data_IF_941404499989
#
_entry.id   IF_941404499989
#
_cell.length_a   1.000
_cell.length_b   1.000
_cell.length_c   1.000
_cell.angle_alpha   90.00
_cell.angle_beta   90.00
_cell.angle_gamma   90.00
#
_symmetry.space_group_name_H-M   'P 1'
#
loop_
_entity.id
_entity.type
_entity.pdbx_description
1 polymer ?
#
# COMPACT_ATOMS: atom_id res chain seq x y z
N UNK A 1 -7.98 -16.36 -35.68
CA UNK A 1 -7.12 -15.77 -34.32
C UNK A 1 -7.46 -16.01 -33.33
N UNK A 2 -7.33 -16.82 -32.38
CA UNK A 2 -7.92 -17.20 -31.28
C UNK A 2 -7.86 -16.34 -30.20
N UNK A 3 -8.78 -15.48 -29.23
CA UNK A 3 -8.88 -14.80 -28.39
C UNK A 3 -7.64 -14.86 -27.40
N UNK A 4 -7.23 -14.20 -26.96
CA UNK A 4 -6.32 -13.97 -25.92
C UNK A 4 -6.81 -13.87 -25.10
N UNK A 5 -6.90 -14.83 -23.98
CA UNK A 5 -7.61 -14.04 -22.33
C UNK A 5 -6.48 -13.48 -21.48
N UNK A 6 -6.67 -12.88 -20.47
CA UNK A 6 -6.23 -12.39 -19.79
C UNK A 6 -6.42 -12.16 -17.80
N UNK A 7 -5.55 -12.65 -17.25
CA UNK A 7 -6.09 -12.65 -15.77
C UNK A 7 -5.95 -10.87 -15.71
N UNK A 8 -7.43 -10.60 -14.75
CA UNK A 8 -8.47 -9.75 -14.62
C UNK A 8 -8.60 -9.54 -13.26
N UNK A 9 -8.75 -8.53 -12.68
CA UNK A 9 -8.58 -8.07 -10.76
C UNK A 9 -9.33 -6.96 -10.95
N UNK A 10 -10.91 -6.63 -10.54
CA UNK A 10 -11.16 -5.94 -10.36
C UNK A 10 -12.27 -5.75 -8.92
N UNK A 11 -12.09 -4.62 -8.08
CA UNK A 11 -12.58 -4.41 -6.86
C UNK A 11 -12.69 -2.36 -6.45
N UNK A 12 -13.59 -2.67 -5.46
CA UNK A 12 -14.22 -1.06 -5.09
C UNK A 12 -15.42 -0.52 -5.21
N UNK A 13 -15.80 0.32 -5.09
CA UNK A 13 -17.13 0.83 -4.85
C UNK A 13 -17.60 2.36 -5.57
N UNK A 14 -18.63 2.71 -5.76
CA UNK A 14 -19.17 3.89 -6.23
C UNK A 14 -19.90 4.38 -5.49
N UNK A 15 -20.16 5.52 -4.81
CA UNK A 15 -21.68 5.57 -4.10
C UNK A 15 -21.74 6.67 -4.42
N UNK A 16 -23.41 6.79 -4.32
CA UNK A 16 -24.04 7.92 -5.06
C UNK A 16 -24.89 9.19 -4.02
N UNK A 17 -25.08 10.04 -4.32
CA UNK A 17 -25.84 11.17 -3.55
C UNK A 17 -27.00 10.89 -2.91
N UNK A 18 -28.10 10.48 -3.78
CA UNK A 18 -29.44 9.88 -3.22
C UNK A 18 -29.59 9.49 -4.24
N UNK A 19 -31.25 8.61 -4.20
CA UNK A 19 -31.84 7.72 -4.74
C UNK A 19 -32.21 8.44 -6.43
N UNK A 20 -32.26 9.52 -6.45
CA UNK A 20 -32.82 10.23 -8.03
C UNK A 20 -31.39 9.99 -8.64
N UNK A 21 -30.21 10.52 -8.23
CA UNK A 21 -28.74 10.05 -8.75
C UNK A 21 -28.59 8.54 -9.24
N UNK A 22 -29.08 7.86 -7.90
CA UNK A 22 -29.21 6.31 -8.51
C UNK A 22 -29.70 5.45 -9.57
N UNK A 23 -30.92 5.64 -9.02
CA UNK A 23 -31.95 5.31 -10.03
C UNK A 23 -31.42 5.92 -11.66
N UNK A 24 -31.12 7.06 -11.76
CA UNK A 24 -30.52 7.59 -12.87
C UNK A 24 -29.61 7.13 -13.66
N UNK A 25 -28.40 6.90 -12.95
CA UNK A 25 -27.33 6.14 -13.14
C UNK A 25 -27.93 4.38 -13.24
N UNK A 26 -28.74 3.82 -12.72
CA UNK A 26 -29.28 2.67 -12.89
C UNK A 26 -29.78 2.26 -14.46
N UNK A 27 -30.43 3.72 -14.87
CA UNK A 27 -31.95 3.26 -16.38
C UNK A 27 -30.78 3.82 -17.55
N UNK A 28 -29.63 4.49 -17.41
CA UNK A 28 -28.54 4.75 -17.88
C UNK A 28 -27.60 3.62 -18.55
N UNK A 29 -27.31 2.89 -17.24
CA UNK A 29 -26.41 1.51 -16.86
C UNK A 29 -27.34 0.73 -17.95
N UNK A 30 -28.84 0.01 -17.55
CA UNK A 30 -28.99 -0.47 -18.02
C UNK A 30 -29.10 -0.38 -20.08
N UNK A 31 -29.62 0.69 -20.32
CA UNK A 31 -29.64 1.09 -21.73
C UNK A 31 -28.39 0.76 -22.27
N UNK A 32 -26.99 1.34 -21.56
CA UNK A 32 -25.62 1.30 -22.30
C UNK A 32 -25.46 -0.31 -22.33
N UNK A 33 -25.79 -0.83 -21.26
CA UNK A 33 -25.35 -2.19 -21.39
C UNK A 33 -26.26 -3.42 -22.25
N UNK A 34 -27.41 -3.07 -22.70
CA UNK A 34 -28.33 -3.56 -23.93
C UNK A 34 -28.14 -2.91 -25.04
N UNK A 35 -27.57 -1.97 -25.42
CA UNK A 35 -27.10 -1.22 -26.83
C UNK A 35 -26.25 -1.53 -26.78
N UNK A 36 -24.79 -1.13 -26.05
CA UNK A 36 -23.47 -1.43 -26.34
C UNK A 36 -22.56 -2.45 -25.95
N UNK A 37 -22.95 -2.80 -25.42
CA UNK A 37 -22.22 -4.12 -24.40
C UNK A 37 -22.69 -5.60 -24.33
N UNK A 38 -23.88 -6.03 -24.83
CA UNK A 38 -24.59 -6.96 -24.56
C UNK A 38 -23.40 -7.93 -24.08
N UNK A 39 -22.31 -8.59 -24.39
CA UNK A 39 -21.78 -10.24 -24.29
C UNK A 39 -20.44 -9.39 -23.57
N UNK A 40 -20.28 -8.68 -23.79
CA UNK A 40 -18.58 -8.11 -23.77
C UNK A 40 -18.54 -7.65 -22.72
N UNK A 41 -18.90 -7.34 -20.98
CA UNK A 41 -18.46 -7.09 -19.95
C UNK A 41 -18.15 -8.29 -18.89
N UNK A 42 -16.96 -7.99 -18.35
CA UNK A 42 -16.57 -9.06 -17.17
C UNK A 42 -17.66 -9.05 -16.08
N UNK A 43 -18.19 -7.88 -15.58
CA UNK A 43 -18.87 -8.26 -14.78
C UNK A 43 -20.19 -7.90 -15.70
N UNK A 44 -21.50 -8.68 -15.44
CA UNK A 44 -22.82 -8.27 -15.41
C UNK A 44 -24.19 -8.45 -14.08
N UNK A 45 -23.02 -8.64 -13.17
CA UNK A 45 -24.13 -8.77 -12.24
C UNK A 45 -24.83 -7.71 -11.52
N UNK A 46 -26.17 -7.83 -11.63
CA UNK A 46 -27.34 -6.53 -10.88
C UNK A 46 -26.59 -7.06 -9.33
N UNK A 47 -26.10 -7.82 -9.11
CA UNK A 47 -25.75 -7.81 -7.15
C UNK A 47 -24.76 -6.78 -7.14
N UNK A 48 -24.12 -6.48 -7.90
CA UNK A 48 -23.20 -5.42 -7.48
C UNK A 48 -23.99 -4.24 -7.42
N UNK A 49 -25.24 -3.97 -7.59
CA UNK A 49 -26.00 -2.93 -6.78
C UNK A 49 -26.66 -3.10 -5.39
N UNK A 50 -26.69 -1.87 -4.73
CA UNK A 50 -27.13 -1.73 -3.30
C UNK A 50 -27.85 -0.52 -3.62
N UNK A 51 -29.19 -0.78 -3.24
CA UNK A 51 -30.03 0.67 -3.39
C UNK A 51 -30.07 1.29 -1.81
N UNK A 52 -30.37 0.16 -1.13
CA UNK A 52 -30.05 0.81 0.47
C UNK A 52 -29.05 1.64 0.70
N UNK A 53 -27.71 1.46 0.46
CA UNK A 53 -26.88 2.06 0.50
C UNK A 53 -26.48 2.76 -0.81
N UNK A 54 -27.18 2.97 -1.78
CA UNK A 54 -26.78 3.88 -2.83
C UNK A 54 -25.80 3.75 -3.58
N UNK A 55 -25.68 2.55 -3.79
CA UNK A 55 -23.66 2.17 -3.90
C UNK A 55 -23.54 1.41 -4.96
N UNK A 56 -22.64 0.92 -5.94
CA UNK A 56 -22.10 -0.03 -6.78
C UNK A 56 -21.38 -0.71 -6.14
N UNK A 57 -21.10 -1.70 -5.69
CA UNK A 57 -20.00 -2.61 -4.92
C UNK A 57 -19.59 -3.45 -5.99
N UNK A 58 -18.41 -3.85 -6.07
CA UNK A 58 -17.63 -4.29 -6.72
C UNK A 58 -16.39 -5.25 -5.71
N UNK A 59 -16.92 -6.83 -5.45
CA UNK A 59 -16.18 -6.96 -4.29
C UNK A 59 -14.74 -7.65 -5.62
N UNK A 60 -13.82 -8.15 -4.64
CA UNK A 60 -12.89 -8.45 -4.81
C UNK A 60 -12.72 -9.83 -6.22
N UNK A 61 -13.06 -9.07 -7.38
CA UNK A 61 -13.48 -10.73 -8.46
C UNK A 61 -12.15 -10.82 -9.22
N UNK A 62 -11.76 -12.23 -9.62
CA UNK A 62 -10.65 -12.60 -10.37
C UNK A 62 -11.52 -13.45 -11.28
N UNK A 63 -11.20 -13.04 -12.69
CA UNK A 63 -11.80 -13.44 -14.03
C UNK A 63 -10.70 -13.31 -15.17
N UNK A 64 -10.76 -14.33 -16.47
CA UNK A 64 -10.39 -14.24 -17.36
C UNK A 64 -10.98 -13.93 -18.52
N UNK A 65 -10.81 -12.38 -18.95
CA UNK A 65 -10.90 -11.85 -20.08
C UNK A 65 -10.72 -11.51 -21.36
N UNK A 66 -10.98 -11.36 -22.66
CA UNK A 66 -10.23 -10.39 -23.44
C UNK A 66 -10.02 -9.52 -23.22
N UNK A 67 -8.56 -8.80 -23.61
CA UNK A 67 -8.39 -7.22 -23.69
C UNK A 67 -9.58 -6.22 -24.34
N UNK A 68 -10.37 -6.86 -24.95
CA UNK A 68 -12.05 -6.15 -25.33
C UNK A 68 -12.51 -5.50 -24.27
N UNK A 69 -12.91 -7.07 -23.47
CA UNK A 69 -14.38 -7.46 -22.26
C UNK A 69 -13.18 -6.30 -21.77
N UNK A 70 -12.21 -6.37 -21.22
CA UNK A 70 -11.47 -5.52 -19.96
C UNK A 70 -11.63 -4.50 -20.15
N UNK A 71 -11.92 -3.39 -21.46
CA UNK A 71 -11.87 -2.17 -21.91
C UNK A 71 -13.26 -1.96 -21.57
N UNK A 72 -14.27 -2.64 -22.23
CA UNK A 72 -15.68 -2.19 -22.05
C UNK A 72 -16.10 -2.34 -20.58
N UNK A 73 -15.32 -3.12 -19.95
CA UNK A 73 -15.73 -3.32 -18.32
C UNK A 73 -15.34 -1.64 -17.45
N UNK A 74 -14.10 -1.44 -18.18
CA UNK A 74 -13.61 -0.50 -17.31
C UNK A 74 -14.24 1.22 -17.87
N UNK A 75 -14.76 1.14 -19.21
CA UNK A 75 -15.26 2.11 -19.83
C UNK A 75 -16.79 2.19 -19.53
N UNK A 76 -17.04 0.99 -18.51
CA UNK A 76 -18.52 1.05 -18.02
C UNK A 76 -18.25 1.42 -16.81
N UNK A 77 -17.33 1.27 -16.17
CA UNK A 77 -17.13 1.87 -14.69
C UNK A 77 -16.93 3.44 -14.54
N UNK A 78 -15.92 3.71 -15.72
CA UNK A 78 -15.77 5.08 -15.86
C UNK A 78 -17.22 6.00 -16.09
N UNK A 79 -17.97 5.18 -16.40
CA UNK A 79 -19.18 5.78 -16.73
C UNK A 79 -20.54 6.30 -15.66
N UNK A 80 -20.36 5.26 -15.23
CA UNK A 80 -21.16 4.74 -13.63
C UNK A 80 -20.18 5.83 -12.68
N UNK A 81 -19.00 6.20 -13.05
CA UNK A 81 -18.42 7.30 -12.22
C UNK A 81 -18.74 8.71 -12.12
N UNK A 82 -19.72 9.21 -13.36
CA UNK A 82 -19.93 10.36 -14.45
C UNK A 82 -20.86 10.26 -12.99
N UNK A 83 -21.76 9.63 -12.19
CA UNK A 83 -23.16 9.65 -11.30
C UNK A 83 -22.93 9.86 -10.07
N UNK A 84 -21.65 9.45 -9.95
CA UNK A 84 -21.22 8.94 -8.35
C UNK A 84 -20.70 10.37 -7.72
N UNK A 85 -20.80 10.29 -6.38
CA UNK A 85 -20.13 11.55 -5.61
C UNK A 85 -18.57 10.63 -4.61
N UNK A 86 -18.35 9.78 -4.61
CA UNK A 86 -17.45 9.03 -3.93
C UNK A 86 -17.09 7.75 -4.37
N UNK A 87 -16.07 6.63 -3.69
CA UNK A 87 -15.64 6.05 -3.87
C UNK A 87 -15.16 5.59 -5.05
N UNK A 88 -14.02 4.38 -5.27
CA UNK A 88 -13.33 4.15 -6.15
C UNK A 88 -13.35 2.84 -6.61
N UNK A 89 -12.72 2.28 -7.91
CA UNK A 89 -13.13 1.11 -8.29
C UNK A 89 -12.02 1.05 -8.83
N UNK A 90 -10.71 0.41 -8.48
CA UNK A 90 -9.70 -0.40 -9.34
C UNK A 90 -9.38 -1.77 -10.45
N UNK A 91 -8.98 -1.30 -11.51
CA UNK A 91 -9.01 -2.96 -12.11
C UNK A 91 -7.73 -2.43 -12.72
N UNK A 92 -7.21 -4.39 -12.92
CA UNK A 92 -5.87 -4.59 -13.10
C UNK A 92 -6.16 -5.82 -14.39
N UNK A 93 -5.32 -5.50 -15.36
CA UNK A 93 -5.24 -6.74 -16.22
C UNK A 93 -4.26 -6.89 -16.06
N UNK A 94 -3.59 -8.27 -15.98
CA UNK A 94 -2.42 -8.94 -15.46
C UNK A 94 -1.84 -10.67 -16.27
N UNK A 95 -0.95 -9.99 -16.44
CA UNK A 95 0.05 -11.67 -17.92
C UNK A 95 1.00 -11.64 -16.96
N UNK A 96 1.47 -12.80 -16.53
CA UNK A 96 3.03 -13.56 -15.96
C UNK A 96 3.09 -12.99 -14.78
N UNK A 97 2.36 -12.45 -13.92
CA UNK A 97 2.62 -11.66 -12.40
C UNK A 97 3.34 -10.10 -13.10
N UNK A 98 2.75 -9.92 -13.67
CA UNK A 98 3.10 -8.48 -14.59
C UNK A 98 1.70 -7.81 -14.43
N UNK A 99 1.60 -6.32 -13.92
CA UNK A 99 0.27 -5.50 -14.79
C UNK A 99 0.29 -4.98 -16.04
N UNK A 100 -0.40 -5.50 -16.93
CA UNK A 100 -0.43 -4.96 -18.44
C UNK A 100 -1.11 -3.67 -18.61
N UNK A 101 -2.46 -3.42 -17.97
CA UNK A 101 -3.04 -2.09 -18.09
C UNK A 101 -3.38 -2.31 -16.84
N UNK A 102 -3.50 -0.92 -16.04
CA UNK A 102 -4.51 -0.34 -14.53
C UNK A 102 -5.04 0.70 -14.67
N UNK A 103 -6.45 0.89 -14.48
CA UNK A 103 -7.34 1.82 -14.21
C UNK A 103 -8.07 2.17 -12.88
N UNK A 104 -7.53 3.22 -12.05
CA UNK A 104 -8.15 3.30 -10.99
C UNK A 104 -9.33 4.62 -11.65
N UNK A 105 -10.86 4.09 -11.41
CA UNK A 105 -11.47 5.15 -11.78
C UNK A 105 -12.36 5.66 -10.20
N UNK A 106 -12.59 6.96 -10.45
CA UNK A 106 -13.08 7.57 -9.41
C UNK A 106 -13.59 8.99 -10.29
N UNK A 107 -15.07 9.42 -9.20
CA UNK A 107 -15.85 10.51 -9.43
C UNK A 107 -14.73 11.54 -10.25
N UNK A 108 -14.89 12.39 -11.33
CA UNK A 108 -14.05 13.42 -11.36
C UNK A 108 -15.50 14.83 -12.02
N UNK A 109 -16.30 14.42 -11.74
CA UNK A 109 -17.48 15.38 -12.18
C UNK A 109 -17.63 16.86 -11.55
N UNK A 110 -18.33 17.69 -12.06
CA UNK A 110 -18.27 19.04 -11.30
C UNK A 110 -18.72 19.44 -10.05
N UNK A 111 -19.58 18.68 -9.17
CA UNK A 111 -20.00 17.90 -8.16
C UNK A 111 -19.10 18.72 -7.45
N UNK A 112 -19.46 19.38 -6.66
CA UNK A 112 -18.66 20.33 -5.17
C UNK A 112 -18.16 19.62 -4.34
N UNK A 113 -18.63 18.45 -4.10
CA UNK A 113 -17.41 16.93 -3.13
C UNK A 113 -16.61 16.54 -3.41
N UNK A 114 -16.78 16.34 -5.14
CA UNK A 114 -16.07 15.47 -6.07
C UNK A 114 -15.01 16.53 -5.83
N UNK A 115 -15.25 17.89 -6.61
CA UNK A 115 -14.15 19.10 -6.66
C UNK A 115 -13.66 19.01 -5.61
N UNK A 116 -13.67 19.44 -4.31
CA UNK A 116 -13.13 19.87 -3.30
C UNK A 116 -12.41 18.60 -2.61
N UNK A 117 -12.57 17.43 -3.03
CA UNK A 117 -12.09 16.14 -2.17
C UNK A 117 -10.75 16.51 -3.62
N UNK A 118 -11.06 16.13 -4.93
CA UNK A 118 -9.61 16.15 -5.91
C UNK A 118 -8.55 17.53 -5.45
N UNK A 119 -9.64 18.84 -5.37
CA UNK A 119 -8.46 19.36 -5.06
C UNK A 119 -7.18 19.76 -3.50
N UNK A 120 -8.47 18.95 -2.65
CA UNK A 120 -7.54 18.34 -1.41
C UNK A 120 -6.46 17.30 -0.92
N UNK A 121 -6.72 16.49 -2.46
CA UNK A 121 -5.49 15.26 -2.48
C UNK A 121 -4.47 15.49 -3.34
N UNK A 122 -4.72 16.32 -4.48
CA UNK A 122 -3.84 17.57 -4.78
C UNK A 122 -2.58 18.01 -3.90
N UNK A 123 -3.54 18.84 -2.85
CA UNK A 123 -2.98 19.90 -1.76
C UNK A 123 -1.77 19.04 -1.30
N UNK A 124 -2.59 17.89 -0.40
CA UNK A 124 -1.81 16.89 0.15
C UNK A 124 -0.63 16.25 -0.29
N UNK A 125 0.08 16.25 -1.12
CA UNK A 125 0.92 15.52 -1.77
C UNK A 125 1.77 16.97 -1.99
N UNK A 126 0.98 18.21 -1.93
CA UNK A 126 2.30 19.68 -2.21
C UNK A 126 2.53 19.46 -0.56
N UNK A 127 4.00 19.98 -0.42
CA UNK A 127 4.97 20.31 0.69
C UNK A 127 4.49 22.03 1.16
N UNK A 128 3.77 22.04 2.57
CA UNK A 128 3.67 23.23 3.11
C UNK A 128 2.14 23.68 2.85
N UNK A 129 1.68 22.87 1.95
CA UNK A 129 -0.08 23.24 1.99
C UNK A 129 -1.36 22.29 2.42
N UNK A 130 -1.10 21.84 3.42
CA UNK A 130 -1.31 20.86 4.66
C UNK A 130 -2.33 21.64 5.09
N UNK A 131 -2.54 23.00 5.14
CA UNK A 131 -3.72 23.86 5.77
C UNK A 131 -4.51 23.89 4.79
N UNK A 132 -4.42 24.05 3.28
CA UNK A 132 -5.21 24.25 2.53
C UNK A 132 -5.73 22.85 1.79
N UNK A 133 -5.26 21.52 1.93
CA UNK A 133 -5.29 20.57 1.79
C UNK A 133 -6.48 19.77 2.80
N UNK A 134 -6.33 20.18 4.52
CA UNK A 134 -7.27 20.20 5.36
C UNK A 134 -8.53 20.98 4.82
N UNK A 135 -8.87 22.16 4.52
CA UNK A 135 -9.72 22.93 4.15
C UNK A 135 -10.40 22.57 3.26
N UNK A 136 -9.95 21.75 2.08
CA UNK A 136 -10.48 21.32 0.92
C UNK A 136 -11.29 19.83 1.12
N UNK A 137 -10.14 18.82 1.99
CA UNK A 137 -10.83 17.90 1.85
C UNK A 137 -12.12 18.15 3.45
N UNK A 138 -12.18 19.09 3.99
CA UNK A 138 -13.26 19.42 5.16
C UNK A 138 -14.04 19.79 4.30
N UNK A 139 -14.00 20.97 3.45
CA UNK A 139 -15.35 20.54 2.51
C UNK A 139 -16.17 19.56 1.93
N UNK A 140 -14.93 18.85 1.19
CA UNK A 140 -15.23 17.38 0.82
C UNK A 140 -16.34 16.71 1.84
N UNK A 141 -16.16 16.65 2.86
CA UNK A 141 -17.40 15.65 3.59
C UNK A 141 -18.10 16.51 4.16
N UNK A 142 -17.64 18.24 4.58
CA UNK A 142 -19.23 18.84 4.73
C UNK A 142 -20.46 18.59 3.23
N UNK A 143 -19.95 18.35 2.29
CA UNK A 143 -21.02 18.48 1.08
C UNK A 143 -21.54 16.67 1.14
N UNK A 144 -20.70 16.02 1.40
CA UNK A 144 -21.08 14.07 1.53
C UNK A 144 -19.95 14.05 2.96
N UNK A 145 -20.49 13.62 3.61
CA UNK A 145 -20.08 13.25 5.09
C UNK A 145 -19.89 11.74 5.24
N UNK A 146 -20.25 10.44 3.73
CA UNK A 146 -20.26 9.18 3.88
C UNK A 146 -19.17 8.98 2.57
N UNK A 147 -17.89 10.51 2.41
CA UNK A 147 -17.05 10.50 1.60
C UNK A 147 -15.26 9.53 2.53
N UNK A 148 -15.33 8.12 2.18
CA UNK A 148 -14.29 7.43 2.75
C UNK A 148 -12.98 8.38 2.35
N UNK A 149 -12.60 8.58 1.45
CA UNK A 149 -11.45 9.16 0.55
C UNK A 149 -11.28 10.36 1.01
N UNK A 150 -11.93 10.92 1.73
CA UNK A 150 -11.76 12.82 2.05
C UNK A 150 -11.48 12.21 3.30
N UNK A 151 -11.87 11.53 4.23
CA UNK A 151 -11.35 11.22 6.05
C UNK A 151 -10.13 10.34 5.59
N UNK A 152 -9.87 9.64 4.54
CA UNK A 152 -8.42 9.27 4.66
C UNK A 152 -7.06 9.96 4.76
N UNK A 153 -7.50 10.89 3.13
CA UNK A 153 -6.64 11.97 2.84
C UNK A 153 -6.51 13.32 3.98
N UNK A 154 -7.39 13.59 4.56
CA UNK A 154 -7.34 14.50 5.58
C UNK A 154 -6.85 13.45 7.05
N UNK A 155 -7.14 12.43 7.32
CA UNK A 155 -5.97 11.95 8.22
C UNK A 155 -4.57 11.74 8.08
N UNK A 156 -4.34 11.78 6.63
CA UNK A 156 -2.72 11.76 6.44
C UNK A 156 -2.05 12.88 6.36
N UNK A 157 -3.26 13.99 5.83
CA UNK A 157 -2.67 15.71 5.72
C UNK A 157 -2.63 15.42 7.67
N UNK A 158 -3.21 15.36 8.53
CA UNK A 158 -3.36 15.19 10.54
C UNK A 158 -1.98 14.83 10.82
N UNK A 159 -1.65 13.40 9.86
CA UNK A 159 -0.65 12.62 10.41
C UNK A 159 0.80 13.22 10.56
N UNK A 160 1.01 13.72 8.94
CA UNK A 160 1.84 15.01 9.08
C UNK A 160 2.12 16.33 9.44
N UNK A 161 1.15 16.71 10.11
CA UNK A 161 1.21 17.48 10.86
C UNK A 161 1.24 17.39 12.36
N UNK A 162 1.35 16.16 12.62
CA UNK A 162 1.50 15.73 13.92
C UNK A 162 0.21 15.73 14.59
N UNK A 163 -1.07 16.08 14.14
CA UNK A 163 -1.98 16.35 14.67
C UNK A 163 -2.84 14.26 14.97
N UNK A 164 -1.78 13.99 15.70
CA UNK A 164 -2.34 12.34 15.71
C UNK A 164 -3.66 11.72 16.13
N UNK A 165 -4.63 12.20 16.96
CA UNK A 165 -5.94 12.31 17.29
C UNK A 165 -6.77 12.56 16.40
N UNK A 166 -6.39 13.44 15.77
CA UNK A 166 -7.83 13.60 14.63
C UNK A 166 -7.13 13.07 13.28
N UNK A 167 -5.89 12.84 13.05
CA UNK A 167 -5.76 11.49 12.40
C UNK A 167 -6.53 10.28 12.19
N UNK A 168 -6.23 9.57 13.23
CA UNK A 168 -6.95 8.57 14.39
C UNK A 168 -8.16 8.35 13.77
N UNK A 169 -9.40 9.57 14.46
CA UNK A 169 -10.54 10.05 14.22
C UNK A 169 -10.95 9.81 12.59
N UNK A 170 -9.89 10.47 11.41
CA UNK A 170 -10.46 10.44 10.24
C UNK A 170 -9.99 8.77 9.79
N UNK A 171 -9.23 8.43 10.02
CA UNK A 171 -8.88 7.07 9.49
C UNK A 171 -9.67 5.96 10.21
N UNK A 172 -10.37 5.82 10.87
CA UNK A 172 -11.27 5.15 11.80
C UNK A 172 -12.69 5.53 11.24
N UNK A 173 -13.01 6.70 10.87
CA UNK A 173 -14.09 6.63 10.30
C UNK A 173 -14.39 6.53 8.74
N UNK A 174 -13.15 6.47 7.65
CA UNK A 174 -12.69 6.50 6.59
C UNK A 174 -13.40 4.42 6.49
N UNK A 175 -12.35 3.89 7.60
CA UNK A 175 -12.92 2.67 7.71
C UNK A 175 -13.97 1.81 8.19
N UNK A 176 -14.87 3.17 8.85
CA UNK A 176 -15.93 2.57 9.10
C UNK A 176 -17.15 2.43 7.78
N UNK A 177 -16.84 3.52 6.38
CA UNK A 177 -17.45 4.11 5.80
C UNK A 177 -16.54 2.77 4.53
N UNK A 178 -15.32 2.57 4.40
CA UNK A 178 -15.10 1.80 3.28
C UNK A 178 -14.30 0.63 4.13
N UNK A 179 -14.40 -0.20 4.40
CA UNK A 179 -13.02 -1.24 5.05
C UNK A 179 -12.78 -1.85 4.33
N UNK A 180 -12.74 -1.46 2.85
CA UNK A 180 -11.55 -2.10 1.32
C UNK A 180 -10.70 -0.61 1.70
N UNK A 181 -10.89 0.16 2.25
CA UNK A 181 -9.50 1.38 2.43
C UNK A 181 -8.22 0.86 2.44
N UNK A 182 -7.19 -0.14 2.04
CA UNK A 182 -6.14 -0.19 2.63
C UNK A 182 -5.42 1.06 2.91
N UNK A 183 -5.15 2.40 1.90
CA UNK A 183 -4.48 3.20 2.89
C UNK A 183 -4.84 3.65 4.47
N UNK A 184 -6.30 4.00 4.60
CA UNK A 184 -6.67 3.67 5.92
C UNK A 184 -6.13 3.08 7.08
N UNK A 185 -6.24 1.86 6.91
CA UNK A 185 -5.41 0.90 7.57
C UNK A 185 -4.04 1.19 7.89
N UNK A 186 -3.25 1.44 7.00
CA UNK A 186 -1.94 1.83 6.97
C UNK A 186 -1.38 3.11 7.73
N UNK A 187 -2.35 3.99 7.79
CA UNK A 187 -2.13 5.21 8.34
C UNK A 187 -2.25 4.96 9.95
N UNK A 188 -3.75 4.68 9.89
CA UNK A 188 -3.76 4.12 11.60
C UNK A 188 -2.82 3.06 11.68
N UNK A 189 -2.17 1.94 11.47
CA UNK A 189 -1.35 1.07 11.81
C UNK A 189 0.13 1.86 12.11
N UNK A 190 0.22 3.14 11.48
CA UNK A 190 1.59 4.33 11.62
C UNK A 190 0.98 5.07 13.22
N UNK A 191 -0.06 5.22 12.83
CA UNK A 191 -0.69 5.80 14.79
C UNK A 191 -0.23 4.58 15.72
N UNK A 192 -1.12 3.38 15.51
CA UNK A 192 -0.50 2.15 16.61
C UNK A 192 0.96 2.15 16.91
N UNK A 193 1.65 2.44 15.76
CA UNK A 193 3.36 2.09 16.18
C UNK A 193 3.80 2.95 16.65
N UNK A 194 3.90 4.13 16.29
CA UNK A 194 4.21 5.67 17.26
C UNK A 194 4.06 5.20 18.58
N UNK A 195 2.58 4.93 18.92
CA UNK A 195 2.26 4.37 20.25
C UNK A 195 2.36 3.11 21.20
N UNK A 196 3.31 2.39 20.10
CA UNK A 196 4.20 0.61 20.55
C UNK A 196 3.13 0.25 20.41
N UNK A 197 1.47 0.26 20.45
CA UNK A 197 0.65 -1.17 20.20
C UNK A 197 0.55 -1.67 19.00
N UNK A 198 1.49 -2.68 19.00
CA UNK A 198 1.88 -3.27 17.65
C UNK A 198 0.94 -4.30 17.90
N UNK A 199 0.09 -4.53 18.43
CA UNK A 199 -0.72 -5.73 18.07
C UNK A 199 -1.80 -5.36 17.49
N UNK A 200 -2.53 -4.05 17.97
CA UNK A 200 -3.25 -3.30 16.69
C UNK A 200 -2.78 -3.03 15.36
N UNK A 201 -1.90 -2.24 15.13
CA UNK A 201 -1.01 -2.26 14.20
C UNK A 201 -1.23 -3.37 12.99
N UNK A 202 -0.27 -4.88 13.72
CA UNK A 202 -0.48 -5.78 13.37
C UNK A 202 -1.88 -5.96 12.70
N UNK A 203 -3.06 -6.08 13.25
CA UNK A 203 -3.94 -6.35 12.74
C UNK A 203 -4.56 -5.70 11.56
N UNK A 204 -4.10 -3.95 12.02
CA UNK A 204 -4.50 -3.28 10.21
C UNK A 204 -3.99 -3.58 9.08
N UNK A 205 -2.21 -3.75 9.69
CA UNK A 205 -1.64 -4.41 8.45
C UNK A 205 -1.98 -5.66 7.93
N UNK A 206 -2.41 -6.35 8.38
CA UNK A 206 -3.02 -7.27 7.90
C UNK A 206 -4.27 -7.37 7.05
N UNK A 207 -5.48 -6.25 7.08
CA UNK A 207 -6.38 -5.54 6.63
C UNK A 207 -5.99 -4.97 5.38
N UNK A 208 -4.67 -3.75 5.77
CA UNK A 208 -4.15 -3.15 3.88
C UNK A 208 -3.72 -4.78 2.84
N UNK A 209 -2.89 -5.29 3.80
CA UNK A 209 -2.65 -7.09 2.78
C UNK A 209 -3.79 -7.56 2.61
N UNK A 210 -4.98 -7.79 3.18
CA UNK A 210 -6.34 -8.25 2.54
C UNK A 210 -6.47 -7.49 1.42
N UNK A 211 -6.97 -6.50 1.68
CA UNK A 211 -7.74 -5.28 0.58
C UNK A 211 -7.01 -4.61 -0.72
N UNK A 212 -6.26 -5.02 -0.30
CA UNK A 212 -4.84 -4.65 -1.69
C UNK A 212 -4.53 -5.86 -2.51
N UNK A 213 -3.99 -5.85 -3.46
CA UNK A 213 -3.61 -6.77 -4.45
C UNK A 213 -1.87 -6.55 -4.36
N UNK A 214 -1.43 -7.79 -4.37
CA UNK A 214 -0.02 -7.70 -4.10
C UNK A 214 1.15 -7.30 -5.54
N UNK A 215 0.41 -6.98 -6.69
CA UNK A 215 0.82 -5.63 -7.52
C UNK A 215 0.66 -4.38 -7.13
N UNK A 216 -0.07 -3.96 -6.07
CA UNK A 216 0.24 -2.56 -5.75
C UNK A 216 1.51 -2.18 -5.10
N UNK A 217 1.67 -0.95 -4.30
CA UNK A 217 3.12 -0.48 -3.71
C UNK A 217 2.41 -0.34 -2.56
N UNK A 218 1.04 -0.36 -2.45
CA UNK A 218 0.70 -0.49 -0.75
C UNK A 218 0.32 -1.76 -0.24
N UNK A 219 0.34 -3.11 -0.58
CA UNK A 219 0.78 -3.83 -0.28
C UNK A 219 2.32 -4.73 0.35
N UNK A 220 3.09 -3.96 -0.05
CA UNK A 220 4.48 -4.32 0.31
C UNK A 220 4.92 -3.24 1.21
N UNK A 221 4.10 -2.00 1.37
CA UNK A 221 4.52 -1.30 2.58
C UNK A 221 3.72 -1.69 3.52
N UNK A 222 2.60 -2.40 3.49
CA UNK A 222 1.91 -3.07 4.58
C UNK A 222 2.78 -4.05 5.03
N UNK A 223 3.42 -5.30 4.28
CA UNK A 223 4.40 -6.20 4.47
C UNK A 223 5.35 -6.15 5.42
N UNK A 224 6.00 -4.92 4.32
CA UNK A 224 7.34 -4.33 5.81
C UNK A 224 6.69 -3.80 6.76
N UNK A 225 5.92 -2.87 6.99
CA UNK A 225 5.68 -2.88 8.32
C UNK A 225 4.77 -3.41 9.63
N UNK A 226 4.55 -4.31 8.74
CA UNK A 226 4.04 -5.78 9.09
C UNK A 226 5.02 -6.80 10.03
N UNK A 227 5.79 -7.29 9.05
CA UNK A 227 7.59 -7.45 9.95
C UNK A 227 8.10 -6.66 10.76
N UNK A 228 7.90 -5.43 10.57
CA UNK A 228 8.62 -4.39 11.70
C UNK A 228 7.73 -4.41 13.37
N UNK A 229 6.64 -4.85 13.32
CA UNK A 229 5.77 -4.95 14.29
C UNK A 229 5.72 -6.47 14.66
N UNK A 230 5.82 -7.26 14.07
CA UNK A 230 6.17 -8.83 14.06
C UNK A 230 7.52 -8.84 14.94
N UNK A 231 8.29 -8.16 14.69
CA UNK A 231 9.88 -8.20 15.06
C UNK A 231 9.88 -7.61 16.21
N UNK A 232 9.49 -6.17 16.62
CA UNK A 232 9.07 -5.57 17.60
C UNK A 232 8.17 -5.98 19.02
N UNK A 233 7.10 -7.05 18.25
CA UNK A 233 6.17 -8.09 19.54
C UNK A 233 7.34 -9.22 19.68
N UNK A 234 8.47 -9.63 19.07
CA UNK A 234 9.35 -10.79 19.46
C UNK A 234 8.40 -12.23 18.73
N UNK A 235 7.57 -12.05 17.55
CA UNK A 235 7.50 -12.58 17.14
C UNK A 235 7.55 -13.32 15.58
N UNK A 236 9.06 -13.81 16.05
CA UNK A 236 10.25 -13.79 15.28
C UNK A 236 10.19 -14.51 13.72
N UNK A 237 9.09 -16.15 13.48
CA UNK A 237 8.65 -16.41 12.42
C UNK A 237 8.23 -15.86 11.75
N UNK A 238 7.12 -15.19 12.20
CA UNK A 238 6.31 -14.03 11.43
C UNK A 238 7.03 -12.61 10.81
N UNK A 239 7.96 -12.09 11.59
CA UNK A 239 8.73 -11.37 11.10
C UNK A 239 10.01 -12.20 10.02
N UNK A 240 10.38 -13.10 10.09
CA UNK A 240 11.08 -13.61 8.99
C UNK A 240 10.79 -14.24 7.33
N UNK A 241 9.13 -14.35 7.69
CA UNK A 241 8.68 -14.88 6.67
C UNK A 241 8.01 -13.60 5.95
N UNK A 242 7.37 -12.07 6.89
CA UNK A 242 7.39 -11.02 5.72
C UNK A 242 8.51 -10.44 5.43
N UNK A 243 9.56 -10.26 5.93
CA UNK A 243 10.51 -10.05 5.61
C UNK A 243 11.05 -10.62 4.53
N UNK A 244 11.33 -11.65 4.32
CA UNK A 244 11.86 -12.66 3.42
C UNK A 244 10.91 -12.64 1.96
N UNK A 245 9.73 -11.84 2.38
CA UNK A 245 8.68 -11.61 1.50
C UNK A 245 8.81 -10.18 0.48
N UNK A 246 9.05 -9.34 1.37
CA UNK A 246 9.35 -8.51 0.51
C UNK A 246 10.97 -8.27 0.42
N UNK A 247 11.89 -8.88 0.67
CA UNK A 247 13.38 -8.63 0.66
C UNK A 247 13.66 -9.19 -0.85
N UNK A 248 12.49 -10.48 -1.17
CA UNK A 248 12.71 -11.39 -2.60
C UNK A 248 12.14 -10.34 -3.61
N UNK A 249 10.82 -9.83 -3.14
CA UNK A 249 10.67 -8.80 -4.28
C UNK A 249 12.02 -8.43 -4.95
N UNK A 250 11.40 -8.38 -6.60
CA UNK A 250 12.43 -7.24 -7.41
C UNK A 250 11.50 -5.94 -7.52
N UNK A 251 12.26 -5.20 -6.76
CA UNK A 251 11.40 -3.44 -7.39
C UNK A 251 11.88 -2.68 -7.88
N UNK A 252 11.85 -2.16 -9.29
CA UNK A 252 12.47 -1.44 -10.11
C UNK A 252 12.73 -0.10 -8.91
N UNK A 253 13.57 0.76 -9.33
CA UNK A 253 14.49 1.95 -9.00
C UNK A 253 13.49 3.35 -8.44
N UNK A 254 12.70 3.21 -9.43
CA UNK A 254 11.42 4.04 -9.13
C UNK A 254 9.92 3.86 -8.32
N UNK A 255 9.80 2.57 -7.72
CA UNK A 255 8.73 1.75 -7.02
C UNK A 255 8.87 2.46 -5.61
N UNK A 256 8.10 2.89 -4.91
CA UNK A 256 7.83 3.32 -3.71
C UNK A 256 8.61 2.66 -2.79
N UNK A 257 8.45 1.32 -2.75
CA UNK A 257 9.12 0.45 -1.88
C UNK A 257 10.26 0.17 -2.29
N UNK A 258 11.25 0.62 -3.29
CA UNK A 258 13.00 0.39 -3.41
C UNK A 258 13.67 1.05 -2.20
N UNK A 259 12.99 2.23 -1.80
CA UNK A 259 13.84 2.81 -1.08
C UNK A 259 13.85 2.33 0.27
N UNK A 260 13.14 1.35 0.70
CA UNK A 260 13.24 0.49 1.77
C UNK A 260 13.95 -0.63 1.51
N UNK A 261 14.05 -1.26 1.00
CA UNK A 261 15.02 -2.12 0.86
C UNK A 261 16.25 -2.48 1.53
N UNK A 262 17.12 -1.46 1.23
CA UNK A 262 18.40 -1.95 2.14
C UNK A 262 18.01 -2.03 3.71
N UNK A 263 17.18 -1.17 3.95
CA UNK A 263 16.61 -1.31 5.58
C UNK A 263 15.90 -2.66 6.27
N UNK A 264 14.98 -3.51 4.70
CA UNK A 264 14.88 -4.80 5.30
C UNK A 264 15.31 -5.73 5.31
N UNK A 265 16.51 -5.33 4.28
CA UNK A 265 17.40 -6.47 4.21
C UNK A 265 18.14 -6.29 5.39
N UNK A 266 18.83 -4.99 6.32
CA UNK A 266 18.94 -5.20 7.49
C UNK A 266 17.99 -5.95 8.47
N UNK A 267 17.33 -5.79 8.83
CA UNK A 267 16.35 -6.10 9.70
C UNK A 267 16.66 -7.56 9.71
N UNK A 268 16.26 -8.40 8.25
CA UNK A 268 15.52 -9.70 7.91
C UNK A 268 17.41 -10.36 8.43
N UNK A 269 18.36 -9.67 7.54
CA UNK A 269 19.77 -10.49 7.71
C UNK A 269 19.56 -10.73 9.14
N UNK A 270 19.84 -9.14 10.33
CA UNK A 270 20.19 -9.37 12.13
C UNK A 270 18.76 -10.58 12.01
N UNK A 271 17.91 -10.76 11.93
CA UNK A 271 17.05 -11.23 12.63
C UNK A 271 17.58 -13.23 12.06
N UNK A 272 17.90 -13.22 10.51
CA UNK A 272 18.16 -14.40 10.43
C UNK A 272 19.90 -15.18 11.46
N UNK A 273 20.81 -14.03 11.96
CA UNK A 273 21.99 -14.08 12.20
C UNK A 273 21.59 -14.34 13.69
N UNK A 274 20.95 -13.89 14.51
CA UNK A 274 19.91 -13.97 15.85
C UNK A 274 19.65 -15.92 16.04
N UNK A 275 19.21 -16.06 14.86
CA UNK A 275 18.40 -17.34 14.71
C UNK A 275 20.00 -18.80 13.83
N UNK A 276 21.15 -17.72 14.07
CA UNK A 276 22.14 -18.68 13.51
C UNK A 276 22.21 -19.20 12.54
N UNK A 277 21.12 -18.54 11.30
CA UNK A 277 21.02 -18.64 9.86
C UNK A 277 21.83 -18.02 9.24
N UNK A 278 23.35 -17.81 9.25
CA UNK A 278 24.10 -17.11 8.70
C UNK A 278 24.74 -16.97 7.29
N UNK A 279 24.65 -18.44 6.66
CA UNK A 279 24.80 -18.81 5.23
C UNK A 279 23.44 -17.96 4.52
N UNK A 280 22.19 -17.89 5.37
CA UNK A 280 21.47 -17.29 4.59
C UNK A 280 21.57 -15.80 4.82
N UNK A 281 21.83 -15.03 6.01
CA UNK A 281 21.73 -13.72 6.53
C UNK A 281 23.35 -12.88 5.28
N UNK A 282 24.39 -14.02 5.25
CA UNK A 282 25.18 -13.33 3.97
C UNK A 282 24.84 -12.51 2.65
N UNK A 283 23.72 -13.79 2.17
CA UNK A 283 23.12 -13.81 0.78
C UNK A 283 22.18 -12.52 1.05
N UNK A 284 21.70 -11.93 2.02
CA UNK A 284 20.29 -10.84 2.62
C UNK A 284 21.57 -9.48 2.74
N UNK A 285 22.78 -9.94 3.20
CA UNK A 285 23.32 -8.92 3.39
C UNK A 285 24.09 -8.03 1.70
N UNK A 286 24.83 -8.89 1.07
CA UNK A 286 25.25 -9.10 0.00
C UNK A 286 24.18 -8.00 -1.25
N UNK A 287 22.99 -8.83 -1.15
CA UNK A 287 22.07 -8.09 -1.73
C UNK A 287 21.95 -6.69 -1.54
N UNK A 288 21.82 -6.51 -0.19
CA UNK A 288 21.23 -5.06 0.30
C UNK A 288 22.89 -3.93 -0.13
N UNK A 289 23.77 -4.83 0.16
CA UNK A 289 25.03 -3.84 -0.10
C UNK A 289 25.00 -3.54 -1.70
N UNK A 290 24.55 -4.09 -2.41
CA UNK A 290 24.45 -3.89 -4.20
C UNK A 290 23.15 -2.31 -4.42
N UNK A 291 23.03 -2.19 -3.34
CA UNK A 291 21.57 -1.32 -3.46
C UNK A 291 22.34 0.36 -2.97
N UNK A 292 21.72 1.21 -4.02
CA UNK A 292 22.11 2.56 -3.48
C UNK A 292 21.51 3.17 -2.21
N UNK A 293 22.16 4.32 -1.83
CA UNK A 293 21.74 4.63 -0.10
C UNK A 293 20.53 4.78 -0.29
N UNK A 294 19.60 4.31 1.15
CA UNK A 294 18.37 4.45 1.33
C UNK A 294 17.67 5.91 1.88
N UNK A 295 16.85 6.24 1.77
CA UNK A 295 16.18 7.07 2.30
C UNK A 295 15.53 7.45 3.80
N UNK A 296 15.92 5.60 4.20
CA UNK A 296 15.57 5.30 5.46
C UNK A 296 16.95 5.11 5.84
N UNK A 297 17.72 5.60 6.01
CA UNK A 297 19.40 5.07 6.63
C UNK A 297 19.25 4.03 7.64
N UNK A 298 19.59 2.70 7.19
CA UNK A 298 20.33 2.11 8.46
C UNK A 298 21.77 2.73 8.91
N UNK A 299 22.14 2.95 10.02
CA UNK A 299 23.04 4.17 10.39
C UNK A 299 24.73 2.86 10.05
N UNK A 300 25.27 3.53 9.10
CA UNK A 300 26.55 2.49 8.59
C UNK A 300 27.28 2.02 9.57
N UNK A 301 27.49 2.19 10.43
CA UNK A 301 28.45 1.37 11.52
C UNK A 301 27.34 0.50 12.27
N UNK A 302 25.78 0.19 12.17
CA UNK A 302 25.04 -1.10 12.51
C UNK A 302 25.68 -1.78 11.39
N UNK A 303 25.03 -1.36 9.98
CA UNK A 303 25.51 -1.94 8.86
C UNK A 303 26.59 -2.64 8.93
N UNK A 304 27.90 -2.22 9.05
CA UNK A 304 29.14 -3.04 8.67
C UNK A 304 29.36 -4.02 9.82
N UNK A 305 29.30 -3.66 11.25
CA UNK A 305 29.04 -4.36 12.17
C UNK A 305 28.41 -5.56 11.86
N UNK A 306 27.20 -5.74 11.47
CA UNK A 306 26.43 -7.07 11.35
C UNK A 306 27.10 -7.70 10.39
N UNK A 307 27.53 -7.06 9.18
CA UNK A 307 27.80 -7.55 8.09
C UNK A 307 29.50 -8.21 8.15
N UNK A 308 30.21 -7.48 9.39
CA UNK A 308 31.14 -8.69 10.22
C UNK A 308 30.99 -9.54 10.82
N UNK A 309 30.12 -9.07 11.57
CA UNK A 309 29.42 -10.21 12.65
C UNK A 309 29.11 -11.50 11.62
N UNK A 310 28.21 -11.51 10.50
CA UNK A 310 27.88 -12.25 9.51
C UNK A 310 28.58 -13.29 8.84
N UNK A 311 29.80 -12.65 8.40
CA UNK A 311 31.37 -13.23 8.01
C UNK A 311 31.99 -13.91 8.59
N UNK A 312 32.49 -12.98 9.71
CA UNK A 312 33.09 -13.75 11.30
C UNK A 312 32.21 -15.16 10.96
N UNK A 313 31.13 -15.39 11.85
CA UNK A 313 30.35 -16.42 11.76
C UNK A 313 30.23 -17.65 10.36
N UNK A 314 30.35 -17.12 9.49
CA UNK A 314 30.62 -17.77 8.20
C UNK A 314 31.97 -18.76 8.30
N UNK A 315 32.72 -17.94 8.69
CA UNK A 315 34.28 -18.12 8.75
C UNK A 315 35.08 -17.54 7.10
N UNK A 316 33.44 -16.43 6.39
CA UNK A 316 34.33 -16.16 5.57
C UNK A 316 35.23 -15.02 5.43
N UNK A 317 36.39 -14.80 4.39
CA UNK A 317 37.25 -13.39 4.59
C UNK A 317 35.97 -12.22 4.44
N UNK A 318 36.77 -10.71 4.85
CA UNK A 318 36.54 -9.39 4.74
C UNK A 318 35.64 -9.02 5.94
N UNK A 319 35.71 -9.81 7.09
CA UNK A 319 34.78 -9.42 8.44
C UNK A 319 35.59 -8.50 8.70
N UNK A 320 37.42 -8.45 9.25
CA UNK A 320 37.78 -7.41 9.39
C UNK A 320 37.93 -6.25 9.19
N UNK A 321 37.75 -5.89 7.80
CA UNK A 321 37.29 -4.63 7.33
C UNK A 321 36.30 -4.12 7.55
N UNK A 322 35.25 -4.69 7.74
CA UNK A 322 33.51 -4.31 8.02
C UNK A 322 33.91 -3.88 9.62
N UNK A 323 34.61 -4.42 10.30
CA UNK A 323 34.68 -3.83 11.68
C UNK A 323 35.34 -2.72 11.87
N UNK A 324 36.06 -2.44 10.35
CA UNK A 324 37.01 -1.37 10.66
C UNK A 324 36.29 -0.07 9.86
N UNK A 325 35.61 -0.69 9.11
CA UNK A 325 34.39 0.54 8.49
C UNK A 325 33.30 1.03 9.83
N UNK A 326 32.79 0.11 10.57
CA UNK A 326 31.97 0.01 11.87
C UNK A 326 32.63 0.77 12.65
N UNK A 327 33.99 0.59 12.97
CA UNK A 327 34.81 1.41 13.81
C UNK A 327 34.87 3.04 13.14
N UNK A 328 35.30 3.43 12.42
CA UNK A 328 35.39 4.27 11.24
C UNK A 328 33.87 4.88 11.36
N UNK A 329 33.06 4.65 11.38
CA UNK A 329 31.54 5.05 11.33
C UNK A 329 31.11 5.51 12.80
N UNK A 330 32.33 4.71 13.84
CA UNK A 330 31.50 5.58 15.37
C UNK A 330 31.34 3.93 16.46
N UNK A 331 31.43 2.82 15.52
CA UNK A 331 30.94 1.74 16.64
C UNK A 331 31.85 1.27 17.42
N UNK A 332 31.71 1.58 18.81
CA UNK A 332 32.38 1.13 20.12
C UNK A 332 32.76 -0.66 20.15
N UNK A 333 31.76 -1.02 19.56
CA UNK A 333 31.54 -2.97 19.66
C UNK A 333 32.54 -3.06 18.61
N UNK A 334 32.40 -2.41 17.27
CA UNK A 334 33.48 -2.91 16.19
C UNK A 334 34.99 -2.65 16.76
N UNK A 335 34.90 -1.33 17.33
CA UNK A 335 36.35 -1.34 17.81
C UNK A 335 36.80 -2.62 18.79
N UNK A 336 35.82 -2.82 20.03
CA UNK A 336 36.73 -3.83 21.16
C UNK A 336 36.83 -5.30 20.33
N UNK A 337 35.78 -5.58 19.26
CA UNK A 337 36.09 -6.47 18.13
C UNK A 337 37.65 -7.01 17.71
N UNK A 338 37.91 -5.83 16.85
CA UNK A 338 39.16 -5.63 15.97
C UNK A 338 40.31 -5.78 17.59
N UNK A 339 40.20 -4.98 18.29
CA UNK A 339 40.97 -5.62 19.50
C UNK A 339 41.63 -6.85 19.94
N UNK A 340 40.62 -7.70 19.80
CA UNK A 340 40.66 -9.21 20.34
C UNK A 340 40.79 -10.16 18.82
N UNK A 341 41.19 -9.55 17.69
CA UNK A 341 41.53 -10.06 16.23
C UNK A 341 42.98 -10.21 16.27
N UNK A 342 43.70 -9.43 17.31
CA UNK A 342 44.93 -8.82 16.77
C UNK A 342 45.98 -10.02 18.04
#
# INVERSE_FOLDING_TARGET
MQDLFYKSIFQGYLQFRNAKSYQKMLDMYNYRVENFYKNELALKESAHFDEEKLSYIVPRTVVQVTKKAWRNTVGIFEYLAEFAISGSIGAWMVDEGSILEAAMIEPVGDKIAVQAFLRGRALSDEEGSEKEAIQALTEAIEKFDKHAQAYERRGYVNMRLGNWEDAHYDFSKSLRLDEGNSYAYIGRAHLYMQKKQYKEAIADLRMATTTSIALQPIYWTATRMRAQCYALSNMIDKALFDYKLFVNRDFPPDHPNYKWLKYACYHYAKLLHEQNKNAEALKVIEKGEKLKQSQHPVDDAEWYLLSGEIKKAQGVAGYASDFEKAATAGSKQANALLSTLK
#
